data_IF_021019049371
#
_entry.id   IF_021019049371
#
_cell.length_a   1.000
_cell.length_b   1.000
_cell.length_c   1.000
_cell.angle_alpha   90.00
_cell.angle_beta   90.00
_cell.angle_gamma   90.00
#
_symmetry.space_group_name_H-M   'P 1'
#
loop_
_entity.id
_entity.type
_entity.pdbx_description
1 polymer ?
#
# COMPACT_ATOMS: atom_id res chain seq x y z
N UNK A 1 -15.08 31.35 -2.07
CA UNK A 1 -15.22 29.77 -1.66
C UNK A 1 -14.34 30.03 -0.27
N UNK A 2 -14.99 29.22 1.00
CA UNK A 2 -14.62 29.28 2.02
C UNK A 2 -13.69 28.09 2.50
N UNK A 3 -12.85 27.64 2.50
CA UNK A 3 -12.11 26.25 2.86
C UNK A 3 -11.73 26.42 4.52
N UNK A 4 -12.05 25.21 5.35
CA UNK A 4 -11.42 24.75 6.60
C UNK A 4 -10.60 24.46 6.58
N UNK A 5 -9.88 24.63 7.34
CA UNK A 5 -8.45 23.87 7.57
C UNK A 5 -8.67 23.08 8.30
N UNK A 6 -8.55 21.57 8.48
CA UNK A 6 -9.22 20.53 9.52
C UNK A 6 -7.92 19.92 10.61
N UNK A 7 -6.50 20.42 10.30
CA UNK A 7 -5.59 19.75 11.38
C UNK A 7 -5.78 18.80 11.64
N UNK A 8 -5.85 17.56 10.21
CA UNK A 8 -5.67 16.46 10.04
C UNK A 8 -4.23 15.77 10.07
N UNK A 9 -3.77 14.95 10.88
CA UNK A 9 -2.33 14.34 10.35
C UNK A 9 -2.78 13.00 9.50
N UNK A 10 -1.60 12.28 9.31
CA UNK A 10 -1.32 11.14 8.62
C UNK A 10 -1.56 9.87 9.26
N UNK A 11 -2.59 8.98 9.00
CA UNK A 11 -3.14 7.90 9.53
C UNK A 11 -4.73 8.59 11.06
N UNK A 12 -4.34 9.64 10.96
CA UNK A 12 -6.36 9.96 10.85
C UNK A 12 -7.24 9.47 10.80
N UNK A 13 -8.43 9.41 11.18
CA UNK A 13 -9.67 9.20 10.97
C UNK A 13 -10.91 10.02 11.52
N UNK A 14 -11.20 11.04 11.01
CA UNK A 14 -12.46 11.67 10.71
C UNK A 14 -13.54 11.07 10.36
N UNK A 15 -14.69 11.83 11.08
CA UNK A 15 -16.59 11.37 10.53
C UNK A 15 -16.41 12.88 9.63
N UNK A 16 -17.16 12.46 8.65
CA UNK A 16 -17.62 13.75 7.68
C UNK A 16 -19.00 13.94 7.72
N UNK A 17 -19.78 15.07 8.36
CA UNK A 17 -21.19 15.02 7.67
C UNK A 17 -21.46 15.88 6.80
N UNK A 18 -21.68 15.06 5.71
CA UNK A 18 -22.59 15.66 4.11
C UNK A 18 -24.14 16.27 4.69
N UNK A 19 -24.30 17.40 5.21
CA UNK A 19 -25.67 18.02 5.09
C UNK A 19 -26.01 18.19 3.63
N UNK A 20 -26.38 17.44 2.37
CA UNK A 20 -26.89 17.98 1.16
C UNK A 20 -28.04 18.65 1.86
N UNK A 21 -28.24 20.73 1.31
CA UNK A 21 -29.37 20.69 1.37
C UNK A 21 -30.15 20.80 0.35
N UNK A 22 -31.39 19.61 0.66
CA UNK A 22 -32.00 19.26 -0.07
C UNK A 22 -32.34 20.08 -1.68
N UNK A 23 -32.57 20.58 -2.83
CA UNK A 23 -32.03 21.39 -3.56
C UNK A 23 -34.12 21.39 -3.97
N UNK A 24 -35.04 20.55 -3.27
CA UNK A 24 -36.27 20.92 -3.44
C UNK A 24 -36.86 22.33 -2.69
N UNK A 25 -36.28 22.35 -1.40
CA UNK A 25 -37.10 23.21 -0.66
C UNK A 25 -37.50 24.85 -1.36
N UNK A 26 -37.10 25.49 -1.79
CA UNK A 26 -37.20 26.56 -2.94
C UNK A 26 -37.24 26.48 -4.23
N UNK A 27 -38.14 26.47 -4.83
CA UNK A 27 -38.70 26.72 -5.81
C UNK A 27 -39.51 25.69 -6.56
N UNK A 28 -40.61 25.54 -6.09
CA UNK A 28 -42.08 25.05 -6.81
C UNK A 28 -42.72 26.18 -6.74
N UNK A 29 -42.63 26.89 -7.49
CA UNK A 29 -43.91 27.73 -7.96
C UNK A 29 -44.64 27.02 -9.08
N UNK A 30 -45.74 27.04 -7.98
CA UNK A 30 -47.09 26.36 -8.83
C UNK A 30 -47.91 27.80 -9.64
N UNK A 31 -47.65 27.53 -10.94
CA UNK A 31 -48.44 28.41 -12.00
C UNK A 31 -49.94 28.20 -12.17
N UNK A 32 -50.52 29.11 -11.66
CA UNK A 32 -51.83 28.52 -11.72
C UNK A 32 -52.42 28.77 -12.94
N UNK A 33 -52.87 28.08 -14.05
CA UNK A 33 -53.50 28.19 -15.30
C UNK A 33 -53.11 26.81 -15.92
N UNK A 34 -52.58 25.89 -15.82
CA UNK A 34 -52.16 25.01 -17.15
C UNK A 34 -53.05 23.39 -16.36
N UNK A 35 -54.17 23.22 -17.29
CA UNK A 35 -55.40 22.44 -17.40
C UNK A 35 -54.39 21.63 -18.17
N UNK A 36 -54.15 20.30 -18.36
CA UNK A 36 -53.08 19.30 -18.62
C UNK A 36 -51.92 18.75 -18.10
N UNK A 37 -52.30 17.76 -17.35
CA UNK A 37 -50.85 16.71 -17.02
C UNK A 37 -50.83 16.17 -18.02
N UNK A 38 -49.07 16.52 -17.81
CA UNK A 38 -48.05 15.46 -16.96
C UNK A 38 -47.00 15.96 -16.51
N UNK A 39 -46.50 15.53 -15.43
CA UNK A 39 -44.78 16.16 -14.84
C UNK A 39 -43.75 16.18 -16.05
N UNK A 40 -42.79 16.98 -15.97
CA UNK A 40 -41.56 17.04 -16.38
C UNK A 40 -41.22 16.68 -15.28
N UNK A 41 -40.12 15.56 -15.33
CA UNK A 41 -39.06 15.17 -14.60
C UNK A 41 -37.62 16.33 -14.78
N UNK A 42 -37.38 17.16 -13.49
CA UNK A 42 -35.94 17.58 -13.91
C UNK A 42 -35.19 16.84 -13.16
N UNK A 43 -34.96 15.88 -14.07
CA UNK A 43 -33.67 14.58 -14.07
C UNK A 43 -32.04 15.17 -13.79
N UNK A 44 -32.07 15.79 -12.83
CA UNK A 44 -30.80 15.91 -12.34
C UNK A 44 -30.35 14.70 -11.94
N UNK A 45 -29.79 14.20 -12.53
CA UNK A 45 -28.96 12.82 -11.84
C UNK A 45 -27.66 13.44 -10.92
N UNK A 46 -28.18 13.83 -10.17
CA UNK A 46 -27.38 13.80 -8.72
C UNK A 46 -27.84 12.79 -7.67
N UNK A 47 -26.81 12.25 -6.91
CA UNK A 47 -26.61 11.74 -5.82
C UNK A 47 -27.84 11.86 -5.36
N UNK A 48 -28.75 11.14 -5.21
CA UNK A 48 -29.78 11.18 -4.27
C UNK A 48 -29.62 10.22 -2.78
N UNK A 49 -28.95 11.40 -1.88
CA UNK A 49 -28.16 11.43 -0.54
C UNK A 49 -29.73 11.42 0.29
N UNK A 50 -30.55 9.92 0.62
CA UNK A 50 -31.28 9.90 1.33
C UNK A 50 -31.35 9.66 2.78
N UNK A 51 -29.65 9.57 2.93
CA UNK A 51 -28.73 9.11 4.58
C UNK A 51 -28.49 10.07 4.94
N UNK A 52 -28.58 10.93 5.90
CA UNK A 52 -27.40 11.81 6.79
C UNK A 52 -26.63 11.34 7.62
N UNK A 53 -25.97 10.15 7.06
CA UNK A 53 -24.71 8.97 7.47
C UNK A 53 -24.02 9.59 7.55
N UNK A 54 -23.06 9.40 8.71
CA UNK A 54 -21.91 9.92 8.84
C UNK A 54 -20.57 9.06 8.02
N UNK A 55 -19.89 9.27 6.88
CA UNK A 55 -18.91 8.74 6.29
C UNK A 55 -17.51 9.53 7.03
N UNK A 56 -16.35 8.40 7.27
CA UNK A 56 -15.36 7.96 8.09
C UNK A 56 -14.53 8.03 6.40
N UNK A 57 -13.48 9.32 7.03
CA UNK A 57 -12.49 9.56 6.04
C UNK A 57 -11.25 9.21 6.95
N UNK A 58 -10.08 8.53 6.21
CA UNK A 58 -9.07 8.19 6.96
C UNK A 58 -8.04 8.76 6.07
N UNK A 59 -6.73 9.35 6.38
CA UNK A 59 -5.49 10.05 5.64
C UNK A 59 -4.61 9.00 5.99
N UNK A 60 -4.54 8.49 4.62
CA UNK A 60 -3.23 7.12 4.29
C UNK A 60 -2.18 7.94 5.02
N UNK A 61 -1.48 7.16 5.70
CA UNK A 61 0.05 7.28 6.01
C UNK A 61 1.02 7.28 4.71
N UNK A 62 1.90 8.02 4.53
CA UNK A 62 2.74 8.21 3.25
C UNK A 62 3.78 6.55 3.31
N UNK A 63 3.84 5.67 2.15
CA UNK A 63 4.91 5.09 2.37
C UNK A 63 5.34 5.03 1.62
N UNK A 64 6.91 4.51 1.51
CA UNK A 64 8.05 4.93 0.61
C UNK A 64 7.90 3.82 0.00
N UNK A 65 7.68 3.51 -1.43
CA UNK A 65 8.42 2.64 -2.49
C UNK A 65 9.14 2.30 -2.54
N UNK A 66 10.28 1.34 -1.73
CA UNK A 66 11.80 1.29 -2.54
C UNK A 66 12.03 -0.04 -3.23
N UNK A 67 12.71 0.03 -3.95
CA UNK A 67 13.45 -1.31 -5.05
C UNK A 67 13.82 -2.52 -3.97
N UNK A 68 13.74 -3.37 -4.50
CA UNK A 68 14.25 -4.63 -4.00
C UNK A 68 14.76 -5.15 -4.53
N UNK A 69 15.65 -6.81 -4.53
CA UNK A 69 16.16 -7.46 -4.99
C UNK A 69 16.12 -8.43 -4.37
N UNK A 70 14.95 -9.79 -4.23
CA UNK A 70 15.13 -10.95 -3.50
C UNK A 70 16.52 -11.97 -4.28
N UNK A 71 17.12 -12.02 -3.48
CA UNK A 71 18.11 -12.78 -4.18
C UNK A 71 19.40 -12.29 -4.99
N UNK A 72 19.61 -11.07 -4.76
CA UNK A 72 20.82 -10.73 -6.20
C UNK A 72 21.80 -11.91 -6.71
N UNK A 73 21.58 -11.73 -8.03
CA UNK A 73 22.12 -12.30 -8.92
C UNK A 73 21.61 -13.51 -9.14
N UNK A 74 20.47 -13.60 -9.04
CA UNK A 74 19.83 -15.27 -9.44
C UNK A 74 18.25 -14.62 -10.26
N UNK A 75 18.14 -14.80 -11.12
CA UNK A 75 16.71 -15.22 -11.52
C UNK A 75 16.10 -16.45 -12.50
N UNK A 76 15.43 -16.74 -12.02
CA UNK A 76 14.34 -16.48 -10.59
C UNK A 76 14.72 -16.20 -9.17
N UNK A 77 14.44 -16.00 -8.56
CA UNK A 77 14.24 -15.82 -6.95
C UNK A 77 14.00 -16.81 -6.35
N UNK A 78 14.55 -17.97 -7.06
CA UNK A 78 14.60 -19.96 -6.35
C UNK A 78 14.18 -19.81 -4.94
N UNK A 79 13.21 -19.84 -4.24
CA UNK A 79 13.67 -20.26 -2.41
C UNK A 79 12.82 -21.49 -2.32
N UNK A 80 13.90 -22.28 -1.76
CA UNK A 80 13.20 -23.61 -1.08
C UNK A 80 12.85 -24.02 0.22
N UNK A 81 11.93 -23.45 0.52
CA UNK A 81 10.99 -23.77 1.63
C UNK A 81 11.78 -24.74 2.81
N UNK A 82 12.06 -25.56 2.20
CA UNK A 82 12.05 -26.85 3.38
C UNK A 82 14.19 -26.49 3.46
N UNK A 83 15.19 -25.64 2.55
CA UNK A 83 16.47 -25.54 3.25
C UNK A 83 16.23 -24.63 4.87
N UNK A 84 17.33 -24.90 5.26
CA UNK A 84 18.11 -24.30 6.47
C UNK A 84 18.48 -23.23 6.76
N UNK A 85 18.76 -22.55 5.39
CA UNK A 85 19.78 -21.62 4.90
C UNK A 85 19.11 -20.50 5.23
N UNK A 86 19.80 -19.22 4.70
CA UNK A 86 19.23 -17.95 4.48
C UNK A 86 18.95 -17.00 3.32
N UNK A 87 17.97 -16.51 3.13
CA UNK A 87 17.39 -15.97 2.03
C UNK A 87 17.73 -14.42 1.86
N UNK A 88 19.02 -13.98 0.93
CA UNK A 88 19.33 -12.58 0.80
C UNK A 88 18.40 -11.66 0.43
N UNK A 89 18.07 -10.75 0.95
CA UNK A 89 17.30 -9.60 0.11
C UNK A 89 17.89 -7.96 0.52
N UNK A 90 17.98 -7.25 -0.77
CA UNK A 90 18.55 -6.21 -0.75
C UNK A 90 17.49 -4.79 -0.98
N UNK A 91 17.61 -3.96 -0.03
CA UNK A 91 16.83 -2.70 -0.57
C UNK A 91 18.21 -1.74 -1.19
N UNK A 92 17.80 -1.31 -2.17
CA UNK A 92 18.85 -1.15 -3.66
C UNK A 92 18.75 0.52 -3.56
N UNK A 93 20.00 1.43 -3.49
CA UNK A 93 19.68 2.73 -3.32
C UNK A 93 20.03 3.22 -4.61
N UNK A 94 18.58 3.61 -4.73
CA UNK A 94 18.24 4.82 -6.25
C UNK A 94 19.08 6.03 -6.41
N UNK A 95 18.52 6.61 -7.42
CA UNK A 95 18.38 8.43 -7.05
C UNK A 95 17.70 9.27 -5.89
N UNK A 96 16.34 8.68 -5.73
CA UNK A 96 15.34 8.98 -4.83
C UNK A 96 15.07 8.82 -3.21
N UNK A 97 16.58 7.25 -3.15
CA UNK A 97 16.41 7.00 -2.00
C UNK A 97 18.13 6.42 -1.71
N UNK A 98 18.20 6.62 -0.59
CA UNK A 98 19.31 5.81 0.02
C UNK A 98 19.18 4.80 0.95
N UNK A 99 19.66 3.78 0.72
CA UNK A 99 19.50 2.23 1.86
C UNK A 99 19.90 2.48 3.27
N UNK A 100 21.06 3.32 2.97
CA UNK A 100 22.05 3.56 4.29
C UNK A 100 20.68 4.28 5.50
N UNK A 101 19.33 4.76 4.88
CA UNK A 101 18.56 5.53 5.78
C UNK A 101 17.20 4.92 6.25
N UNK A 102 17.67 3.66 5.45
CA UNK A 102 16.70 2.24 6.24
C UNK A 102 16.86 2.11 7.31
N UNK A 103 16.38 1.83 8.52
CA UNK A 103 16.44 1.48 9.99
C UNK A 103 16.00 -0.39 10.12
N UNK A 104 17.48 -0.91 10.45
CA UNK A 104 17.30 -2.35 10.51
C UNK A 104 16.76 -3.18 11.07
N UNK A 105 16.48 -2.56 12.50
CA UNK A 105 15.89 -3.11 13.36
C UNK A 105 14.25 -2.95 13.39
N UNK A 106 13.91 -2.28 12.27
CA UNK A 106 12.60 -2.42 11.75
C UNK A 106 11.73 -3.29 10.62
N UNK A 107 12.86 -3.66 9.92
CA UNK A 107 12.60 -4.53 8.71
C UNK A 107 12.56 -5.54 8.96
N UNK A 108 11.30 -6.11 8.19
CA UNK A 108 10.44 -7.38 7.87
C UNK A 108 10.67 -7.87 6.44
N UNK A 109 10.87 -9.31 6.67
CA UNK A 109 10.59 -10.02 4.96
C UNK A 109 9.29 -10.87 5.35
N UNK A 110 8.94 -11.05 4.40
CA UNK A 110 7.67 -11.93 4.41
C UNK A 110 7.60 -12.99 5.83
N UNK A 111 7.08 -11.52 6.64
CA UNK A 111 7.18 -11.77 8.49
C UNK A 111 8.01 -12.46 9.36
N UNK A 112 9.02 -12.64 8.55
CA UNK A 112 10.65 -12.49 9.39
C UNK A 112 11.18 -11.30 9.33
N UNK A 113 12.37 -11.33 10.33
CA UNK A 113 13.16 -10.72 11.01
C UNK A 113 14.73 -10.93 10.49
N UNK A 114 15.28 -10.21 9.95
CA UNK A 114 16.80 -10.69 9.55
C UNK A 114 17.37 -10.82 10.85
N UNK A 115 18.59 -11.82 10.28
CA UNK A 115 19.55 -12.65 11.32
C UNK A 115 20.46 -11.80 11.17
N UNK A 116 20.59 -10.64 10.20
CA UNK A 116 21.97 -9.86 9.82
C UNK A 116 21.87 -9.00 8.77
N UNK A 117 22.45 -7.82 8.30
CA UNK A 117 22.50 -7.43 7.14
C UNK A 117 24.28 -6.46 6.95
N UNK A 118 24.66 -6.32 6.17
CA UNK A 118 25.60 -5.61 5.58
C UNK A 118 24.97 -4.47 4.57
N UNK A 119 26.00 -3.15 3.88
CA UNK A 119 26.22 -2.38 3.39
C UNK A 119 26.84 -3.49 2.35
N UNK A 120 26.22 -3.37 0.62
CA UNK A 120 27.16 -4.11 -0.40
C UNK A 120 26.90 -3.54 -1.70
N UNK A 121 27.29 -3.21 -2.48
CA UNK A 121 26.80 -2.79 -3.82
C UNK A 121 26.29 -4.27 -4.59
N UNK A 122 25.58 -4.34 -4.71
CA UNK A 122 24.99 -5.80 -5.23
C UNK A 122 24.27 -5.68 -6.59
N UNK A 123 24.51 -5.00 -7.02
CA UNK A 123 24.05 -4.57 -8.45
C UNK A 123 25.03 -4.23 -9.76
N UNK A 124 26.16 -3.73 -8.87
CA UNK A 124 27.23 -2.93 -9.81
C UNK A 124 27.12 -1.79 -9.75
N UNK A 125 26.09 -0.65 -9.30
CA UNK A 125 25.88 0.62 -10.29
C UNK A 125 26.96 1.51 -9.10
N UNK A 126 27.48 1.38 -8.17
CA UNK A 126 28.64 2.07 -7.62
C UNK A 126 27.56 2.59 -6.30
N UNK A 127 26.67 2.60 -5.87
CA UNK A 127 26.09 2.38 -4.59
C UNK A 127 25.72 1.62 -4.21
N UNK A 128 26.04 1.98 -2.45
CA UNK A 128 25.94 1.11 -1.39
C UNK A 128 24.19 0.24 -1.17
N UNK A 129 24.13 -0.77 -1.51
CA UNK A 129 22.66 -1.43 -0.42
C UNK A 129 22.99 -2.33 0.67
N UNK A 130 21.90 -1.76 0.94
CA UNK A 130 21.57 -2.38 2.32
C UNK A 130 20.98 -4.17 2.20
N UNK A 131 21.59 -4.86 2.23
CA UNK A 131 21.90 -5.96 2.10
C UNK A 131 21.15 -7.16 3.40
N UNK A 132 19.88 -7.36 3.62
CA UNK A 132 19.32 -8.28 4.84
C UNK A 132 19.64 -9.87 4.46
N UNK A 133 19.72 -10.75 5.60
CA UNK A 133 19.55 -11.93 5.43
C UNK A 133 18.70 -12.33 6.58
N UNK A 134 17.65 -13.45 6.27
CA UNK A 134 16.47 -13.85 6.52
C UNK A 134 16.75 -15.27 6.43
N UNK A 135 16.15 -16.10 8.05
CA UNK A 135 15.81 -17.82 7.63
C UNK A 135 15.23 -18.00 6.97
N UNK A 136 15.15 -19.05 6.10
CA UNK A 136 14.27 -19.25 5.12
C UNK A 136 12.89 -19.88 5.83
N UNK A 137 13.27 -20.34 7.06
CA UNK A 137 12.55 -21.55 7.73
C UNK A 137 11.26 -20.29 8.72
N UNK A 138 11.94 -18.62 8.85
CA UNK A 138 11.14 -17.92 9.45
C UNK A 138 10.25 -17.28 8.20
N UNK A 139 10.26 -17.48 7.18
CA UNK A 139 9.27 -16.98 5.81
C UNK A 139 7.87 -17.57 5.85
N UNK A 140 6.91 -16.93 5.85
CA UNK A 140 5.91 -16.55 5.71
C UNK A 140 5.39 -16.77 4.18
N UNK A 141 5.71 -17.68 3.53
CA UNK A 141 5.69 -17.97 1.71
C UNK A 141 5.00 -19.38 2.02
N UNK A 142 4.04 -19.47 1.29
CA UNK A 142 3.32 -20.67 0.61
C UNK A 142 3.89 -21.50 -0.83
N UNK A 143 4.06 -22.46 -0.97
CA UNK A 143 3.92 -23.09 -2.09
C UNK A 143 4.04 -22.11 -3.55
N UNK A 144 2.58 -21.69 -3.53
CA UNK A 144 1.81 -20.66 -4.36
C UNK A 144 2.16 -19.20 -4.17
N UNK A 145 2.71 -19.02 -3.39
CA UNK A 145 3.73 -17.80 -3.61
C UNK A 145 4.27 -17.16 -4.59
N UNK A 146 3.97 -16.59 -5.08
CA UNK A 146 4.45 -15.49 -6.17
C UNK A 146 5.48 -14.52 -6.26
N UNK A 147 4.74 -14.08 -4.78
CA UNK A 147 5.93 -12.09 -4.81
C UNK A 147 6.10 -12.78 -3.47
N UNK A 148 6.93 -11.69 -2.56
CA UNK A 148 7.49 -11.55 -1.59
C UNK A 148 7.67 -9.84 -0.94
N UNK A 149 7.45 -9.84 0.13
CA UNK A 149 7.12 -7.99 0.88
C UNK A 149 8.28 -8.01 1.77
N UNK A 150 8.87 -6.72 1.15
CA UNK A 150 9.98 -6.40 2.85
C UNK A 150 8.95 -4.87 2.90
N UNK A 151 9.06 -5.04 4.68
CA UNK A 151 8.54 -3.82 5.20
C UNK A 151 9.40 -3.19 6.36
N UNK A 152 9.63 -2.17 6.97
CA UNK A 152 9.95 -1.06 7.76
C UNK A 152 9.87 0.07 7.89
N UNK A 153 10.69 0.89 8.48
CA UNK A 153 10.80 2.05 8.34
C UNK A 153 12.11 2.66 7.99
N UNK A 154 12.57 3.95 7.52
CA UNK A 154 13.44 4.96 7.87
C UNK A 154 14.16 5.34 9.05
N UNK A 155 14.89 5.70 9.50
CA UNK A 155 15.44 6.40 10.67
C UNK A 155 14.53 7.35 10.95
N UNK A 156 13.93 8.01 10.07
CA UNK A 156 12.62 9.47 9.85
C UNK A 156 11.64 8.68 10.40
N UNK A 157 11.46 7.73 10.61
CA UNK A 157 9.99 6.80 10.92
C UNK A 157 8.99 6.78 9.58
N UNK A 158 9.58 6.83 8.67
CA UNK A 158 8.68 7.05 7.58
C UNK A 158 8.68 5.51 6.99
N UNK A 159 7.52 4.59 6.50
CA UNK A 159 7.36 3.42 6.76
C UNK A 159 7.62 3.44 4.92
N UNK A 160 8.52 2.20 4.81
CA UNK A 160 8.71 1.41 3.62
C UNK A 160 8.09 0.58 3.17
N UNK A 161 8.05 0.31 1.86
CA UNK A 161 7.30 -1.14 1.10
C UNK A 161 8.62 -1.55 0.36
N UNK A 162 9.01 -2.27 0.02
CA UNK A 162 9.19 -3.00 -1.10
C UNK A 162 8.54 -4.34 -1.61
N UNK A 163 8.27 -4.86 -3.24
CA UNK A 163 8.05 -6.28 -3.10
C UNK A 163 8.56 -6.96 -4.76
N UNK A 164 9.12 -8.00 -4.54
CA UNK A 164 9.69 -8.77 -5.59
C UNK A 164 9.31 -9.82 -6.15
N UNK A 165 9.53 -10.25 -7.02
CA UNK A 165 8.57 -12.05 -7.60
C UNK A 165 9.67 -13.01 -6.58
N UNK A 166 8.99 -14.35 -6.40
CA UNK A 166 9.56 -15.14 -5.93
C UNK A 166 9.52 -16.76 -6.61
N UNK A 167 10.26 -17.59 -6.70
CA UNK A 167 10.02 -19.20 -7.31
C UNK A 167 9.86 -20.01 -6.44
N UNK A 168 8.47 -20.49 -5.25
CA UNK A 168 9.52 -21.36 -4.67
C UNK A 168 9.36 -22.62 -4.93
N UNK A 169 10.32 -23.32 -4.60
CA UNK A 169 10.79 -24.83 -4.68
C UNK A 169 10.77 -25.99 -3.68
N UNK A 170 10.77 -27.10 -3.77
CA UNK A 170 10.31 -27.82 -4.74
C UNK A 170 8.84 -27.19 -5.17
N UNK A 171 7.85 -27.30 -6.60
CA UNK A 171 6.96 -27.16 -6.30
C UNK A 171 6.12 -28.14 -5.90
N UNK A 172 4.49 -28.37 -5.20
CA UNK A 172 3.88 -29.29 -5.23
C UNK A 172 3.60 -30.41 -5.98
N UNK A 173 3.74 -31.16 -5.60
CA UNK A 173 3.58 -32.80 -7.25
C UNK A 173 2.07 -32.31 -7.13
N UNK A 174 1.71 -31.70 -8.14
CA UNK A 174 0.30 -31.26 -8.93
C UNK A 174 -0.52 -32.64 -8.81
N UNK A 175 -1.76 -32.44 -7.80
CA UNK A 175 -2.81 -33.57 -7.84
C UNK A 175 -3.06 -33.83 -9.44
N UNK A 176 -2.80 -34.29 -9.90
CA UNK A 176 -3.69 -34.55 -10.87
C UNK A 176 -5.00 -35.82 -10.93
#
# INVERSE_FOLDING_TARGET
>A
MSYAVLNVSDGDTFPVQIKARDFNDDYVQSYTGYEGYDGEYSQYRGLWITDTGVIYVTVPVPVIEVEIDIKPGSDPNSINLKSKGVVPVAVLTTDDLDANTVDPDTVVFASALPVRWTMEDVDGDGKMDMLFHFKTQELNLTEDSTSATLTGEALDGMSIQGTDTVNIVPKGKGRE
#
